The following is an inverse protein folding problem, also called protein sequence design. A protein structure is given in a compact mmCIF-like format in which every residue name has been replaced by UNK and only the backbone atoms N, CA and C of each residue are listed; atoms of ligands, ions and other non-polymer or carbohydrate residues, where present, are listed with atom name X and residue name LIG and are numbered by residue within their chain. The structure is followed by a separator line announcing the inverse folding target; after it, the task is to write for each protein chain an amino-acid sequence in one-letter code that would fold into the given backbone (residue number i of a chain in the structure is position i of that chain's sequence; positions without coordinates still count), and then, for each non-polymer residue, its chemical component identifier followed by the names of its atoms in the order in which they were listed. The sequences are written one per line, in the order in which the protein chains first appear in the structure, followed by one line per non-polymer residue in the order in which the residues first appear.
data_IF_519736341785
#
_entry.id   IF_519736341785
#
_cell.length_a   1.000
_cell.length_b   1.000
_cell.length_c   1.000
_cell.angle_alpha   90.00
_cell.angle_beta   90.00
_cell.angle_gamma   90.00
#
_symmetry.space_group_name_H-M   'P 1'
#
loop_
_entity.id
_entity.type
_entity.pdbx_description
1 polymer ?
#
# COMPACT_ATOMS: atom_id res chain seq x y z
N UNK A 1 -46.20 7.12 40.57
CA UNK A 1 -45.68 8.42 39.40
C UNK A 1 -44.03 7.50 39.86
N UNK A 2 -43.96 7.27 39.05
CA UNK A 2 -42.54 7.33 38.56
C UNK A 2 -41.08 8.11 38.68
N UNK A 3 -40.32 7.70 38.45
CA UNK A 3 -38.55 8.09 38.81
C UNK A 3 -37.73 7.69 39.48
N UNK A 4 -36.83 6.88 39.40
CA UNK A 4 -35.43 6.92 39.53
C UNK A 4 -34.63 6.74 38.89
N UNK A 5 -34.14 7.77 37.72
CA UNK A 5 -33.76 7.48 36.66
C UNK A 5 -32.07 6.85 36.68
N UNK A 6 -31.44 6.18 36.40
CA UNK A 6 -30.00 5.25 36.75
C UNK A 6 -29.35 6.33 35.73
N UNK A 7 -27.91 6.44 36.32
CA UNK A 7 -27.16 7.39 35.32
C UNK A 7 -26.80 6.56 34.58
N UNK A 8 -26.61 7.06 33.32
CA UNK A 8 -26.09 6.63 32.11
C UNK A 8 -24.89 6.41 32.42
N UNK A 9 -24.14 5.34 32.34
CA UNK A 9 -22.84 5.31 32.39
C UNK A 9 -22.66 5.50 30.84
N UNK A 10 -21.52 6.54 30.72
CA UNK A 10 -20.94 7.29 29.52
C UNK A 10 -19.87 5.88 29.19
N UNK A 11 -19.50 5.67 27.76
CA UNK A 11 -18.83 4.69 26.92
C UNK A 11 -17.50 5.74 27.15
N UNK A 12 -16.59 5.96 27.82
CA UNK A 12 -15.74 5.73 28.22
C UNK A 12 -14.74 5.13 27.00
N UNK A 13 -14.44 5.80 25.65
CA UNK A 13 -14.12 5.08 24.47
C UNK A 13 -12.53 5.14 24.81
N UNK A 14 -12.21 3.98 25.41
CA UNK A 14 -10.47 3.83 25.84
C UNK A 14 -9.47 4.06 24.02
N UNK A 15 -9.29 5.01 23.57
CA UNK A 15 -8.39 4.99 21.97
C UNK A 15 -7.49 3.76 22.79
N UNK A 16 -7.27 2.91 22.11
CA UNK A 16 -6.13 2.32 22.10
C UNK A 16 -4.98 3.22 21.61
N UNK A 17 -3.78 3.97 22.93
CA UNK A 17 -2.50 4.76 22.66
C UNK A 17 -1.56 3.71 21.46
N UNK A 18 -2.09 3.80 20.53
CA UNK A 18 -0.90 3.44 19.63
C UNK A 18 0.57 3.67 19.99
N UNK A 19 1.09 2.34 20.72
CA UNK A 19 2.68 2.23 20.89
C UNK A 19 3.43 2.84 19.71
N UNK A 20 3.28 3.84 19.74
CA UNK A 20 4.30 4.96 18.75
C UNK A 20 5.95 3.88 18.38
N UNK A 21 6.49 2.93 19.25
CA UNK A 21 7.42 2.16 19.23
C UNK A 21 7.00 1.08 17.58
N UNK A 22 6.03 0.68 17.67
CA UNK A 22 5.26 -0.38 16.46
C UNK A 22 4.96 0.83 15.23
N UNK A 23 5.07 1.65 15.51
CA UNK A 23 4.42 2.71 14.16
C UNK A 23 5.83 2.71 13.10
N UNK A 24 6.97 3.04 14.34
CA UNK A 24 8.53 3.26 13.10
C UNK A 24 9.16 1.94 13.01
N UNK A 25 8.59 0.81 13.35
CA UNK A 25 9.37 -0.46 12.78
C UNK A 25 8.60 -0.94 11.36
N UNK A 26 7.43 -0.43 11.64
CA UNK A 26 6.41 -0.97 10.28
C UNK A 26 6.56 0.29 9.11
N UNK A 27 7.19 1.43 9.70
CA UNK A 27 7.55 2.45 8.56
C UNK A 27 8.85 1.85 8.13
N UNK A 28 9.94 1.47 8.86
CA UNK A 28 11.30 1.33 8.57
C UNK A 28 11.00 0.01 7.15
N UNK A 29 10.31 -1.02 7.77
CA UNK A 29 10.00 -2.28 6.72
C UNK A 29 9.25 -1.56 6.00
N UNK A 30 8.45 -0.93 5.34
CA UNK A 30 7.71 -0.56 4.31
C UNK A 30 8.32 0.53 3.43
N UNK A 31 9.66 1.07 3.94
CA UNK A 31 10.86 1.87 3.42
C UNK A 31 12.16 0.89 2.72
N UNK A 32 12.02 0.31 3.43
CA UNK A 32 12.78 -0.73 2.92
C UNK A 32 12.46 -1.89 1.52
N UNK A 33 11.26 -1.95 1.81
CA UNK A 33 10.37 -2.97 0.77
C UNK A 33 10.32 -1.74 -0.40
N UNK A 34 9.46 -0.89 -0.33
CA UNK A 34 10.04 0.16 -1.37
C UNK A 34 11.40 0.69 -2.05
N UNK A 35 12.10 0.40 -0.93
CA UNK A 35 13.96 0.54 -1.75
C UNK A 35 13.83 -0.52 -2.98
N UNK A 36 13.93 -1.51 -2.14
CA UNK A 36 14.29 -2.81 -2.67
C UNK A 36 13.29 -2.67 -3.64
N UNK A 37 12.14 -2.41 -4.46
CA UNK A 37 11.38 -2.61 -5.14
C UNK A 37 11.60 -1.08 -6.33
N UNK A 38 12.34 -0.12 -5.47
CA UNK A 38 12.54 0.53 -6.84
C UNK A 38 13.80 0.33 -7.54
N UNK A 39 14.86 -0.18 -6.85
CA UNK A 39 15.98 -0.41 -7.53
C UNK A 39 15.58 -1.58 -9.20
N UNK A 40 14.49 -2.18 -9.12
CA UNK A 40 13.52 -2.93 -10.12
C UNK A 40 13.09 -1.66 -10.78
N UNK A 41 12.74 -1.28 -9.86
CA UNK A 41 11.18 -0.19 -10.86
C UNK A 41 12.31 0.50 -11.58
N UNK A 42 13.40 1.74 -11.75
CA UNK A 42 14.53 2.05 -12.47
C UNK A 42 14.94 0.96 -13.53
N UNK A 43 14.91 -0.10 -13.58
CA UNK A 43 15.76 -0.70 -14.72
C UNK A 43 14.45 -1.50 -15.86
N UNK A 44 13.10 -1.18 -15.15
CA UNK A 44 12.28 -1.28 -15.73
C UNK A 44 11.31 -0.19 -16.73
N UNK A 45 11.66 0.73 -16.12
CA UNK A 45 10.93 2.10 -16.28
C UNK A 45 11.67 2.62 -17.54
N UNK A 46 13.11 2.61 -17.66
CA UNK A 46 13.42 2.74 -19.05
C UNK A 46 12.84 2.08 -20.80
N UNK A 47 12.26 0.68 -20.68
CA UNK A 47 11.92 -0.09 -21.86
C UNK A 47 10.33 -0.04 -21.42
N UNK A 48 9.78 0.35 -20.48
CA UNK A 48 8.20 0.33 -20.43
C UNK A 48 7.77 1.84 -20.78
N UNK A 49 8.31 2.61 -20.34
CA UNK A 49 7.69 4.28 -20.69
C UNK A 49 7.44 4.87 -22.09
N UNK A 50 8.55 3.73 -22.81
CA UNK A 50 8.39 4.62 -24.18
C UNK A 50 7.23 3.48 -24.66
N UNK A 51 6.64 2.52 -24.40
CA UNK A 51 5.54 1.68 -24.65
C UNK A 51 3.90 1.72 -23.83
N UNK A 52 4.58 2.26 -22.39
CA UNK A 52 3.15 2.05 -21.82
C UNK A 52 3.20 3.70 -20.67
N UNK A 53 3.77 4.66 -21.53
CA UNK A 53 3.10 6.07 -20.25
C UNK A 53 2.19 6.17 -19.60
N UNK A 54 2.56 7.13 -18.49
CA UNK A 54 1.16 6.75 -17.33
C UNK A 54 0.65 5.62 -16.78
N UNK A 55 0.71 4.58 -17.04
CA UNK A 55 -0.14 2.76 -16.68
C UNK A 55 0.79 2.95 -15.44
N UNK A 56 0.12 1.90 -14.56
CA UNK A 56 0.95 1.83 -13.33
C UNK A 56 1.29 0.04 -13.37
N UNK A 57 2.07 0.18 -12.36
CA UNK A 57 2.79 -0.86 -12.51
C UNK A 57 2.98 -1.58 -10.90
N UNK A 58 3.03 -2.99 -10.63
CA UNK A 58 2.99 -3.80 -9.26
C UNK A 58 4.35 -4.43 -9.35
N UNK A 59 5.56 -4.22 -8.45
CA UNK A 59 6.43 -5.21 -8.45
C UNK A 59 6.82 -5.35 -7.46
N UNK A 60 7.01 -6.82 -7.42
CA UNK A 60 7.43 -7.81 -6.08
C UNK A 60 9.24 -7.74 -5.89
N UNK A 61 9.68 -7.16 -4.87
CA UNK A 61 11.04 -7.24 -4.25
C UNK A 61 11.85 -8.19 -4.24
N UNK A 62 11.00 -9.63 -4.07
CA UNK A 62 11.35 -11.02 -3.93
C UNK A 62 11.75 -11.83 -5.11
N UNK A 63 10.50 -11.60 -5.62
CA UNK A 63 10.05 -12.40 -7.24
C UNK A 63 10.41 -11.99 -8.55
N UNK A 64 10.95 -10.64 -8.44
CA UNK A 64 11.61 -9.97 -9.81
C UNK A 64 10.16 -9.62 -10.66
N UNK A 65 9.30 -10.33 -10.46
CA UNK A 65 7.89 -10.21 -11.02
C UNK A 65 7.13 -8.75 -11.13
N UNK A 66 7.13 -8.44 -12.08
CA UNK A 66 5.97 -7.26 -12.06
C UNK A 66 4.76 -7.00 -13.38
N UNK A 67 3.81 -6.85 -12.54
CA UNK A 67 2.43 -6.67 -13.18
C UNK A 67 1.58 -5.56 -13.88
N UNK A 68 1.40 -5.16 -14.88
CA UNK A 68 1.43 -3.58 -15.75
C UNK A 68 0.05 -3.52 -16.29
N UNK A 69 -0.68 -2.13 -15.86
CA UNK A 69 -1.63 -1.82 -16.10
C UNK A 69 -2.27 -0.53 -16.20
N UNK A 70 -3.17 -0.13 -17.40
CA UNK A 70 -3.47 1.44 -17.37
C UNK A 70 -3.90 1.55 -16.44
N UNK A 71 -5.05 1.08 -15.98
CA UNK A 71 -5.68 1.39 -14.42
C UNK A 71 -5.37 1.11 -13.08
N UNK A 72 -5.02 1.45 -12.01
CA UNK A 72 -5.16 1.05 -10.79
C UNK A 72 -5.72 0.21 -10.31
N UNK A 73 -7.08 0.05 -10.33
CA UNK A 73 -8.57 -1.08 -10.02
C UNK A 73 -8.30 -2.37 -10.46
N UNK A 74 -7.76 -2.64 -11.81
CA UNK A 74 -7.33 -3.61 -12.62
C UNK A 74 -6.20 -3.99 -12.04
N UNK A 75 -5.13 -3.32 -11.77
CA UNK A 75 -3.73 -3.72 -10.86
C UNK A 75 -4.45 -4.42 -9.85
N UNK A 76 -5.21 -3.36 -8.74
CA UNK A 76 -5.16 -4.08 -7.87
C UNK A 76 -5.71 -5.39 -7.61
N UNK A 77 -7.23 -5.41 -8.35
CA UNK A 77 -7.89 -6.69 -8.58
C UNK A 77 -6.89 -7.81 -9.17
N UNK A 78 -5.73 -7.74 -9.94
CA UNK A 78 -5.02 -9.05 -10.44
C UNK A 78 -4.28 -9.24 -9.47
N UNK A 79 -3.62 -8.09 -8.33
CA UNK A 79 -2.35 -8.33 -7.28
C UNK A 79 -3.16 -9.53 -6.65
N UNK A 80 -4.74 -8.65 -5.84
CA UNK A 80 -5.94 -9.82 -4.84
C UNK A 80 -5.99 -11.30 -5.56
N UNK A 81 -5.59 -11.18 -6.68
CA UNK A 81 -6.06 -12.30 -7.43
C UNK A 81 -4.91 -13.24 -7.57
N UNK A 82 -3.72 -12.60 -7.93
CA UNK A 82 -2.54 -13.69 -8.16
C UNK A 82 -1.88 -13.83 -6.23
N UNK A 83 -1.96 -12.72 -5.84
CA UNK A 83 -1.14 -13.12 -4.25
C UNK A 83 -1.89 -13.26 -3.32
N UNK A 84 -2.98 -13.26 -3.75
CA UNK A 84 -4.46 -13.54 -2.42
C UNK A 84 -4.51 -12.44 -1.67
N UNK A 85 -5.29 -12.70 -0.05
CA UNK A 85 -5.24 -11.37 1.18
C UNK A 85 -3.80 -11.95 1.52
N UNK A 86 -3.24 -12.68 1.31
CA UNK A 86 -1.77 -12.35 2.12
C UNK A 86 -0.84 -11.58 2.15
N UNK A 87 -0.31 -10.92 2.94
CA UNK A 87 0.34 -9.17 2.62
C UNK A 87 1.20 -9.30 1.96
N UNK A 88 0.40 -8.18 1.24
CA UNK A 88 1.15 -8.20 -0.06
C UNK A 88 1.88 -7.02 0.03
N UNK A 89 3.10 -7.79 -0.07
CA UNK A 89 4.84 -6.99 -0.13
C UNK A 89 5.17 -5.95 -1.38
N UNK A 90 4.10 -6.23 -2.52
CA UNK A 90 4.17 -5.38 -3.81
C UNK A 90 3.98 -3.80 -3.43
N UNK A 91 4.81 -3.27 -4.09
CA UNK A 91 4.78 -1.64 -4.23
C UNK A 91 4.47 -1.32 -5.89
N UNK A 92 3.30 -0.60 -5.47
CA UNK A 92 2.42 0.35 -6.76
C UNK A 92 3.56 1.57 -7.23
N UNK A 93 3.99 1.02 -8.33
CA UNK A 93 4.66 2.43 -9.16
C UNK A 93 3.67 2.96 -10.35
N UNK A 94 4.13 4.59 -10.39
CA UNK A 94 3.45 4.79 -11.82
C UNK A 94 4.61 4.80 -13.05
N UNK A 95 4.19 4.94 -14.29
CA UNK A 95 5.17 4.42 -15.44
C UNK A 95 5.11 6.07 -15.77
N UNK A 96 5.76 7.15 -15.34
CA UNK A 96 6.58 8.43 -15.82
C UNK A 96 7.09 8.83 -15.02
N UNK A 97 8.08 9.86 -15.58
CA UNK A 97 9.19 10.72 -15.48
C UNK A 97 9.47 11.02 -13.89
N UNK A 98 8.57 10.53 -13.03
CA UNK A 98 8.61 10.78 -11.26
C UNK A 98 9.00 9.32 -10.64
N UNK A 99 8.10 8.59 -11.78
CA UNK A 99 7.76 7.10 -10.54
C UNK A 99 7.12 6.79 -9.74
N UNK A 100 6.38 7.94 -9.56
CA UNK A 100 5.37 8.35 -7.96
C UNK A 100 4.21 8.15 -8.17
N UNK A 101 3.82 7.04 -7.75
CA UNK A 101 2.47 6.33 -7.16
C UNK A 101 1.73 7.30 -6.30
N UNK A 102 0.73 7.98 -6.04
CA UNK A 102 0.37 8.57 -5.03
C UNK A 102 0.27 7.68 -3.88
N UNK A 103 0.38 7.94 -2.99
CA UNK A 103 0.82 7.44 -1.55
C UNK A 103 -1.11 7.23 -1.04
N UNK A 104 -1.15 5.93 -1.80
CA UNK A 104 -2.62 4.85 -1.37
C UNK A 104 -2.68 4.82 0.43
N UNK A 105 -2.94 5.84 1.13
CA UNK A 105 -3.37 5.42 2.85
C UNK A 105 -4.92 3.93 2.55
N UNK A 106 -4.02 2.98 2.03
CA UNK A 106 -4.81 1.94 2.99
C UNK A 106 -4.82 1.54 4.49
#
# INVERSE_FOLDING_TARGET
MTKLSQPRRSRILSYPSVKLSDSYHRQEQRQALANRCRVVFEHLREPLMVTHYNWFIAIDPDSEEYLIHPQLQELTQQIRQTYGDNEVKLTIFRLNETGTCGRLWV
#
